data_IF_638271893728
#
_entry.id   IF_638271893728
#
_cell.length_a   1.000
_cell.length_b   1.000
_cell.length_c   1.000
_cell.angle_alpha   90.00
_cell.angle_beta   90.00
_cell.angle_gamma   90.00
#
_symmetry.space_group_name_H-M   'P 1'
#
loop_
_entity.id
_entity.type
_entity.pdbx_description
1 polymer ?
#
# COMPACT_ATOMS: atom_id res chain seq x y z
N UNK A 1 -13.84 -4.77 -31.86
CA UNK A 1 -12.96 -3.73 -32.19
C UNK A 1 -11.68 -3.10 -31.27
N UNK A 2 -10.78 -2.55 -31.46
CA UNK A 2 -9.73 -1.85 -31.30
C UNK A 2 -10.46 -0.46 -30.42
N UNK A 3 -10.14 -0.10 -29.43
CA UNK A 3 -10.77 1.19 -29.16
C UNK A 3 -10.10 2.49 -29.61
N UNK A 4 -10.19 3.78 -30.21
CA UNK A 4 -9.52 4.91 -30.75
C UNK A 4 -9.30 6.05 -30.00
N UNK A 5 -8.73 7.10 -30.25
CA UNK A 5 -9.02 8.31 -29.12
C UNK A 5 -9.39 9.13 -30.88
N UNK A 6 -10.10 10.36 -29.62
CA UNK A 6 -10.32 11.34 -30.59
C UNK A 6 -9.67 11.73 -32.13
N UNK A 7 -7.76 11.19 -32.15
CA UNK A 7 -7.07 11.45 -32.92
C UNK A 7 -7.19 10.18 -33.83
N UNK A 8 -7.92 9.10 -34.02
CA UNK A 8 -8.10 7.83 -34.00
C UNK A 8 -6.81 6.79 -33.92
N UNK A 9 -5.72 7.15 -33.07
CA UNK A 9 -4.85 6.16 -32.64
C UNK A 9 -5.91 4.93 -31.61
N UNK A 10 -5.18 4.28 -31.95
CA UNK A 10 -5.40 2.64 -30.87
C UNK A 10 -4.85 2.68 -29.69
N UNK A 11 -6.15 2.46 -28.64
CA UNK A 11 -6.09 2.68 -27.27
C UNK A 11 -5.54 0.95 -26.93
N UNK A 12 -4.72 0.60 -26.17
CA UNK A 12 -3.99 -0.76 -26.14
C UNK A 12 -5.37 -0.89 -24.35
N UNK A 13 -4.88 -2.35 -24.46
CA UNK A 13 -5.67 -2.63 -22.53
C UNK A 13 -5.26 -1.83 -21.88
N UNK A 14 -6.50 -1.62 -20.96
CA UNK A 14 -6.29 -0.23 -19.59
C UNK A 14 -6.21 1.35 -20.27
N UNK A 15 -5.55 1.19 -21.30
CA UNK A 15 -5.75 2.70 -22.07
C UNK A 15 -7.15 3.12 -21.93
N UNK A 16 -7.53 4.61 -21.77
CA UNK A 16 -8.88 5.37 -21.96
C UNK A 16 -8.09 6.86 -22.07
N UNK A 17 -9.36 7.57 -23.29
CA UNK A 17 -8.89 8.70 -23.20
C UNK A 17 -10.31 9.50 -22.31
N UNK A 18 -10.26 10.19 -21.48
CA UNK A 18 -11.12 11.04 -20.84
C UNK A 18 -12.26 11.96 -21.61
N UNK A 19 -13.59 12.54 -21.70
CA UNK A 19 -14.38 13.62 -21.81
C UNK A 19 -13.33 14.85 -22.13
N UNK A 20 -12.34 15.14 -20.56
CA UNK A 20 -11.09 16.53 -20.63
C UNK A 20 -10.25 16.40 -21.51
N UNK A 21 -10.34 15.12 -22.18
CA UNK A 21 -9.24 15.18 -23.42
C UNK A 21 -7.64 14.60 -23.19
N UNK A 22 -7.69 14.46 -20.89
CA UNK A 22 -6.72 13.41 -20.68
C UNK A 22 -6.94 11.96 -20.92
N UNK A 23 -5.87 11.10 -20.77
CA UNK A 23 -5.28 10.05 -20.89
C UNK A 23 -5.41 9.16 -19.66
N UNK A 24 -5.84 8.11 -19.71
CA UNK A 24 -5.82 7.13 -18.25
C UNK A 24 -5.45 5.97 -18.20
N UNK A 25 -4.64 5.53 -17.65
CA UNK A 25 -4.28 4.01 -17.61
C UNK A 25 -4.85 3.15 -16.31
N UNK A 26 -5.68 2.46 -16.67
CA UNK A 26 -5.88 1.40 -15.52
C UNK A 26 -5.00 -0.14 -15.22
N UNK A 27 -4.91 -0.43 -14.30
CA UNK A 27 -4.31 -1.71 -14.10
C UNK A 27 -4.68 -2.54 -12.48
N UNK A 28 -4.01 -3.44 -12.61
CA UNK A 28 -4.51 -4.21 -11.14
C UNK A 28 -3.28 -4.56 -10.70
N UNK A 29 -2.54 -4.06 -9.67
CA UNK A 29 -1.33 -4.39 -9.12
C UNK A 29 -1.50 -5.49 -8.18
N UNK A 30 -0.63 -6.47 -9.11
CA UNK A 30 -0.64 -7.79 -8.62
C UNK A 30 -0.07 -8.08 -6.99
N UNK A 31 0.29 -7.55 -6.89
CA UNK A 31 0.80 -7.22 -5.19
C UNK A 31 -0.05 -6.75 -4.02
N UNK A 32 -0.53 -5.96 -4.32
CA UNK A 32 -1.53 -5.56 -3.34
C UNK A 32 -3.21 -5.61 -3.62
N UNK A 33 -3.39 -6.06 -4.79
CA UNK A 33 -4.61 -6.58 -5.49
C UNK A 33 -5.92 -6.07 -5.69
N UNK A 34 -5.02 -4.49 -5.90
CA UNK A 34 -5.82 -3.20 -5.56
C UNK A 34 -6.12 -2.70 -7.11
N UNK A 35 -6.86 -2.19 -7.29
CA UNK A 35 -7.09 -1.67 -8.83
C UNK A 35 -6.54 0.18 -9.10
N UNK A 36 -5.30 0.35 -9.82
CA UNK A 36 -5.36 1.41 -9.52
C UNK A 36 -5.18 2.47 -11.05
N UNK A 37 -5.10 3.82 -11.14
CA UNK A 37 -5.27 4.29 -12.30
C UNK A 37 -3.78 5.76 -11.99
N UNK A 38 -3.38 5.66 -12.97
CA UNK A 38 -2.64 6.82 -13.67
C UNK A 38 -3.12 7.37 -14.90
N UNK A 39 -2.81 8.93 -14.38
CA UNK A 39 -3.36 10.14 -15.53
C UNK A 39 -2.24 10.93 -16.36
N UNK A 40 -1.88 11.38 -17.89
CA UNK A 40 -1.12 11.97 -18.27
C UNK A 40 -2.03 12.68 -19.49
N UNK A 41 -1.51 13.89 -19.80
CA UNK A 41 -1.89 15.04 -20.57
C UNK A 41 -1.91 14.30 -22.32
N UNK A 42 -1.02 14.06 -22.69
CA UNK A 42 -0.54 12.69 -23.69
C UNK A 42 -1.13 11.25 -23.77
N UNK A 43 -0.85 10.78 -25.17
CA UNK A 43 -0.74 9.24 -24.70
C UNK A 43 0.19 8.73 -24.59
N UNK A 44 2.11 9.82 -25.14
CA UNK A 44 3.05 9.16 -24.94
C UNK A 44 3.53 9.12 -23.92
N UNK A 45 3.35 10.51 -22.48
CA UNK A 45 3.71 10.33 -21.27
C UNK A 45 2.42 9.24 -20.78
N UNK A 46 1.60 8.84 -21.02
CA UNK A 46 0.85 7.85 -20.62
C UNK A 46 1.45 6.00 -20.98
N UNK A 47 2.05 6.35 -21.69
CA UNK A 47 2.50 4.64 -22.74
C UNK A 47 4.01 4.59 -21.65
N UNK A 48 4.83 5.86 -21.50
CA UNK A 48 5.94 5.43 -21.11
C UNK A 48 5.67 5.40 -19.20
N UNK A 49 5.00 6.30 -18.40
CA UNK A 49 4.36 5.69 -17.39
C UNK A 49 3.64 4.45 -17.22
N UNK A 50 3.09 3.57 -18.55
CA UNK A 50 2.75 2.44 -18.46
C UNK A 50 3.66 1.24 -18.10
N UNK A 51 5.17 1.87 -18.89
CA UNK A 51 6.05 0.72 -19.08
C UNK A 51 6.79 0.78 -18.11
N UNK A 52 6.98 2.09 -17.03
CA UNK A 52 7.60 1.90 -15.88
C UNK A 52 6.95 1.13 -15.18
N UNK A 53 5.10 1.27 -14.68
CA UNK A 53 4.61 0.46 -14.16
C UNK A 53 4.15 -0.67 -14.21
N UNK A 54 4.29 -1.84 -15.15
CA UNK A 54 5.16 -3.00 -15.82
C UNK A 54 6.28 -3.25 -15.60
N UNK A 55 6.77 -2.54 -15.79
CA UNK A 55 8.51 -3.25 -14.89
C UNK A 55 8.24 -3.31 -13.42
N UNK A 56 7.88 -2.06 -12.61
CA UNK A 56 7.88 -2.35 -11.09
C UNK A 56 6.92 -3.68 -11.20
N UNK A 57 6.34 -3.62 -11.75
CA UNK A 57 4.99 -5.06 -11.68
C UNK A 57 6.03 -6.41 -11.83
N UNK A 58 6.52 -6.61 -12.76
CA UNK A 58 7.52 -7.81 -13.41
C UNK A 58 8.84 -8.14 -12.02
N UNK A 59 9.19 -6.75 -11.79
CA UNK A 59 10.66 -6.79 -10.68
C UNK A 59 9.68 -7.18 -9.59
N UNK A 60 8.06 -7.03 -9.32
CA UNK A 60 7.46 -7.41 -8.18
C UNK A 60 7.64 -6.37 -6.69
N UNK A 61 7.85 -4.85 -7.68
CA UNK A 61 7.88 -3.89 -6.68
C UNK A 61 6.45 -3.48 -6.67
N UNK A 62 6.14 -2.11 -5.34
CA UNK A 62 5.25 -1.69 -5.72
C UNK A 62 4.92 -0.50 -6.36
N UNK A 63 3.81 -0.36 -7.17
CA UNK A 63 4.22 0.57 -7.78
C UNK A 63 3.76 2.18 -7.34
N UNK A 64 4.36 3.45 -7.71
CA UNK A 64 4.13 4.80 -7.24
C UNK A 64 2.76 4.99 -6.66
N UNK A 65 1.85 4.58 -7.83
CA UNK A 65 0.56 5.09 -7.45
C UNK A 65 -0.32 4.04 -5.96
N UNK A 66 0.29 2.94 -6.04
CA UNK A 66 0.10 1.78 -4.90
C UNK A 66 0.47 2.22 -3.45
N UNK A 67 1.69 3.01 -3.76
CA UNK A 67 2.53 3.53 -2.68
C UNK A 67 1.93 4.54 -1.64
N UNK A 68 0.98 5.60 -2.95
CA UNK A 68 0.46 6.96 -2.20
C UNK A 68 -0.92 6.41 -1.60
N UNK A 69 -1.66 5.02 -2.23
CA UNK A 69 -2.53 4.18 -1.38
C UNK A 69 -2.44 2.96 -0.21
N UNK A 70 -1.20 3.01 0.24
CA UNK A 70 -0.79 1.79 0.90
C UNK A 70 -1.28 2.22 2.65
N UNK A 71 -1.86 1.49 3.14
CA UNK A 71 -1.87 1.65 4.67
C UNK A 71 -0.67 1.31 5.28
N UNK A 72 -1.01 1.14 6.94
CA UNK A 72 -0.55 0.55 7.80
C UNK A 72 -0.73 -0.97 8.03
N UNK A 73 -2.55 -1.18 8.15
CA UNK A 73 -2.67 -2.53 7.97
C UNK A 73 -2.36 -3.37 6.63
N UNK A 74 -1.89 -2.70 5.24
CA UNK A 74 -1.61 -3.57 4.05
C UNK A 74 -0.12 -3.58 4.36
N UNK A 75 0.78 -2.61 4.63
CA UNK A 75 1.96 -3.42 5.27
C UNK A 75 2.31 -4.14 6.02
N UNK A 76 1.64 -4.04 7.30
CA UNK A 76 1.54 -5.43 8.41
C UNK A 76 1.12 -6.86 7.60
N UNK A 77 -0.05 -6.59 6.74
CA UNK A 77 -0.07 -8.18 5.98
C UNK A 77 0.89 -8.76 5.30
N UNK A 78 1.39 -7.19 4.49
CA UNK A 78 3.02 -7.87 3.65
C UNK A 78 4.17 -8.46 4.43
N UNK A 79 3.94 -7.98 5.74
CA UNK A 79 5.40 -8.52 6.75
C UNK A 79 4.81 -9.76 7.12
N UNK A 80 3.44 -9.72 7.90
CA UNK A 80 2.85 -11.23 7.95
C UNK A 80 2.95 -12.44 7.14
N UNK A 81 2.75 -12.17 5.69
CA UNK A 81 3.23 -12.89 4.68
C UNK A 81 4.25 -13.61 4.36
N UNK A 82 5.82 -12.80 4.28
CA UNK A 82 6.86 -13.37 4.48
C UNK A 82 7.58 -13.73 5.99
N UNK A 83 6.85 -13.56 7.18
CA UNK A 83 7.24 -14.61 8.25
C UNK A 83 7.05 -15.72 8.33
N UNK A 84 8.00 -16.80 8.56
CA UNK A 84 8.19 -17.74 8.71
C UNK A 84 8.05 -18.45 10.15
N UNK A 85 6.70 -18.23 10.52
CA UNK A 85 6.35 -18.55 11.92
C UNK A 85 5.33 -19.79 12.08
N UNK A 86 5.16 -20.15 13.67
CA UNK A 86 4.20 -21.18 13.59
C UNK A 86 2.29 -20.57 13.59
N UNK A 87 1.62 -20.80 13.16
CA UNK A 87 0.29 -21.07 12.68
C UNK A 87 -0.36 -20.36 14.39
N UNK A 88 -0.25 -20.69 15.05
CA UNK A 88 -0.48 -20.16 16.48
C UNK A 88 -0.27 -18.82 17.02
N UNK A 89 1.10 -18.72 16.71
CA UNK A 89 1.91 -17.40 16.75
C UNK A 89 1.19 -16.61 16.01
N UNK A 90 1.10 -17.14 14.52
CA UNK A 90 0.22 -16.09 13.21
C UNK A 90 -0.72 -15.63 14.21
N UNK A 91 -1.78 -16.82 14.31
CA UNK A 91 -3.16 -15.61 14.85
C UNK A 91 -3.19 -15.14 15.78
N UNK A 92 -2.51 -15.50 16.94
CA UNK A 92 -2.14 -14.18 18.12
C UNK A 92 -1.88 -13.13 17.70
N UNK A 93 -0.99 -12.70 16.76
CA UNK A 93 -0.40 -11.58 16.02
C UNK A 93 -1.55 -10.72 15.56
N UNK A 94 -2.34 -11.53 14.73
CA UNK A 94 -3.24 -11.08 13.63
C UNK A 94 -4.20 -10.64 14.76
N UNK A 95 -4.79 -11.66 15.92
CA UNK A 95 -5.79 -10.90 16.88
C UNK A 95 -4.96 -9.54 17.19
N UNK A 96 -4.05 -9.62 18.06
CA UNK A 96 -3.47 -8.57 18.70
C UNK A 96 -3.44 -7.21 17.92
N UNK A 97 -3.20 -6.65 16.44
CA UNK A 97 -3.39 -6.09 15.30
C UNK A 97 -4.98 -5.61 15.51
N UNK A 98 -5.52 -7.13 14.72
CA UNK A 98 -7.20 -6.53 14.70
C UNK A 98 -7.29 -5.80 15.68
N UNK A 99 -7.35 -6.35 17.13
CA UNK A 99 -7.80 -5.71 18.33
C UNK A 99 -7.41 -3.78 18.80
N UNK A 100 -6.36 -3.80 18.58
CA UNK A 100 -5.93 -2.54 18.70
C UNK A 100 -4.98 -1.50 17.68
N UNK A 101 -4.69 -1.79 16.62
CA UNK A 101 -4.35 -1.14 15.78
C UNK A 101 -5.18 -0.95 14.77
N UNK A 102 -5.66 -2.17 14.46
CA UNK A 102 -6.25 -1.99 12.78
C UNK A 102 -7.33 -1.29 12.44
N UNK A 103 -8.18 -0.56 13.47
CA UNK A 103 -9.04 0.35 13.51
C UNK A 103 -8.33 1.93 13.37
N UNK A 104 -7.11 1.91 14.64
CA UNK A 104 -6.58 3.43 14.62
C UNK A 104 -5.78 3.29 13.71
N UNK A 105 -4.27 3.03 14.59
CA UNK A 105 -2.99 3.64 13.42
C UNK A 105 -3.39 2.74 11.87
N UNK A 106 -4.06 1.74 12.02
CA UNK A 106 -3.61 0.85 10.78
C UNK A 106 -4.81 1.37 9.51
N UNK A 107 -5.60 2.27 9.33
CA UNK A 107 -6.00 2.90 8.30
C UNK A 107 -5.58 4.04 7.89
N UNK A 108 -4.66 4.83 8.30
CA UNK A 108 -3.72 5.91 7.92
C UNK A 108 -2.71 5.60 6.83
N UNK A 109 -2.36 6.08 5.99
CA UNK A 109 -1.74 6.11 4.63
C UNK A 109 -0.57 5.73 4.77
N UNK A 110 0.70 4.71 4.49
CA UNK A 110 2.23 4.93 4.98
C UNK A 110 2.66 6.70 4.88
N UNK A 111 2.25 6.83 3.55
CA UNK A 111 3.33 8.23 3.16
C UNK A 111 2.43 9.63 4.51
N UNK A 112 1.28 9.46 5.12
CA UNK A 112 0.68 10.55 6.06
C UNK A 112 0.95 10.05 7.23
N UNK A 113 2.24 8.38 7.74
CA UNK A 113 2.45 8.31 9.03
C UNK A 113 3.43 9.32 9.63
N UNK A 114 2.77 9.47 10.33
CA UNK A 114 4.36 10.17 11.42
C UNK A 114 4.41 9.72 12.96
N UNK A 115 5.78 10.04 13.71
CA UNK A 115 6.32 9.82 14.55
C UNK A 115 5.37 10.06 15.90
N UNK A 116 4.40 11.22 15.59
CA UNK A 116 3.35 11.08 16.60
C UNK A 116 2.34 10.27 16.80
N UNK A 117 1.93 9.82 15.67
CA UNK A 117 0.80 8.90 15.80
C UNK A 117 1.16 7.98 16.88
N UNK A 118 2.53 7.39 16.84
CA UNK A 118 2.96 6.16 17.54
C UNK A 118 3.01 6.66 18.73
N UNK A 119 3.69 8.20 19.03
CA UNK A 119 3.28 8.46 20.79
C UNK A 119 2.64 8.59 21.09
N UNK A 120 1.13 9.70 20.64
CA UNK A 120 0.51 9.29 20.59
C UNK A 120 -0.77 8.21 20.91
N UNK A 121 -0.56 7.33 20.31
CA UNK A 121 -0.96 5.82 20.22
C UNK A 121 -0.73 4.76 21.65
N UNK A 122 0.98 5.13 21.90
CA UNK A 122 1.12 4.30 22.87
C UNK A 122 0.73 4.87 24.33
N UNK A 123 1.20 5.92 24.34
CA UNK A 123 0.89 7.17 25.87
C UNK A 123 -0.60 6.76 25.69
N UNK A 124 -1.61 6.48 24.94
CA UNK A 124 -2.79 6.24 25.32
C UNK A 124 -3.24 4.51 25.97
N UNK A 125 -2.63 3.76 25.26
CA UNK A 125 -2.49 2.46 25.96
C UNK A 125 -1.49 2.53 27.02
N UNK A 126 -1.16 3.16 27.68
CA UNK A 126 -0.24 3.48 28.80
C UNK A 126 -1.53 3.83 29.99
N UNK A 127 -2.03 4.84 29.25
CA UNK A 127 -3.03 5.61 30.24
C UNK A 127 -4.35 4.99 30.34
N UNK A 128 -4.41 3.90 29.56
CA UNK A 128 -5.44 3.14 30.17
C UNK A 128 -5.22 1.53 30.82
N UNK A 129 -3.73 1.88 31.07
CA UNK A 129 -3.32 0.79 32.13
C UNK A 129 -2.80 -0.22 31.69
N UNK A 130 -2.75 -0.63 30.09
CA UNK A 130 -1.95 -1.67 29.52
C UNK A 130 -0.87 -2.09 30.21
N UNK A 131 -0.65 -3.97 30.10
CA UNK A 131 0.67 -3.97 30.39
C UNK A 131 2.06 -3.54 29.59
N UNK A 132 3.08 -3.19 30.00
CA UNK A 132 4.48 -2.94 29.23
C UNK A 132 4.94 -4.21 28.52
N UNK A 133 4.05 -5.29 28.49
CA UNK A 133 5.14 -6.12 28.05
C UNK A 133 3.49 -6.50 26.54
N UNK A 134 2.31 -5.78 27.20
CA UNK A 134 1.36 -6.35 26.16
C UNK A 134 1.61 -4.84 24.71
N UNK A 135 2.19 -3.58 25.56
CA UNK A 135 2.36 -2.71 24.60
C UNK A 135 3.70 -2.67 23.64
N UNK A 136 4.80 -3.29 24.31
CA UNK A 136 6.04 -3.84 23.70
C UNK A 136 5.43 -5.06 22.64
N UNK A 137 4.66 -5.77 22.90
CA UNK A 137 4.08 -6.74 21.77
C UNK A 137 3.70 -6.37 20.43
N UNK A 138 2.70 -5.06 21.08
CA UNK A 138 2.11 -3.77 19.51
C UNK A 138 3.30 -3.30 18.72
N UNK A 139 4.18 -2.70 19.53
CA UNK A 139 5.64 -2.48 19.15
C UNK A 139 6.31 -3.22 18.30
N UNK A 140 6.39 -4.40 18.63
CA UNK A 140 7.17 -5.37 18.10
C UNK A 140 6.51 -6.22 16.83
N UNK A 141 5.09 -5.50 16.53
CA UNK A 141 4.49 -5.75 15.48
C UNK A 141 4.26 -4.55 14.19
N UNK A 142 4.58 -3.15 14.99
CA UNK A 142 4.33 -2.29 13.95
C UNK A 142 5.48 -2.22 13.79
N UNK A 143 6.72 -2.17 14.13
CA UNK A 143 8.39 -1.62 13.66
C UNK A 143 8.61 -2.04 12.71
N UNK A 144 8.49 -4.17 12.59
CA UNK A 144 9.55 -4.65 11.58
C UNK A 144 8.43 -4.53 10.49
N UNK A 145 6.81 -4.12 10.47
CA UNK A 145 6.41 -3.49 9.29
C UNK A 145 6.82 -2.69 8.20
N UNK A 146 7.40 -1.53 9.24
CA UNK A 146 8.00 -0.12 8.54
C UNK A 146 9.38 -0.54 8.54
N UNK A 147 9.78 -1.40 9.08
CA UNK A 147 11.57 -1.95 8.33
C UNK A 147 11.52 -2.42 6.87
N UNK A 148 10.40 -3.27 6.92
CA UNK A 148 10.31 -3.95 5.41
C UNK A 148 9.59 -2.80 4.45
N UNK A 149 8.96 -1.80 5.13
CA UNK A 149 8.93 -0.44 4.01
C UNK A 149 10.26 0.26 3.33
N UNK A 150 10.75 0.48 4.57
CA UNK A 150 12.21 1.12 4.33
C UNK A 150 12.73 0.08 3.34
N UNK A 151 13.18 -1.30 3.78
CA UNK A 151 13.90 -1.78 2.76
C UNK A 151 13.37 -2.14 1.15
N UNK A 152 12.09 -1.94 1.26
CA UNK A 152 11.54 -2.55 -0.19
C UNK A 152 11.38 -0.94 -0.81
N UNK A 153 11.94 0.60 -0.60
CA UNK A 153 12.35 1.40 -1.26
C UNK A 153 10.46 2.17 -0.57
N UNK A 154 9.43 2.22 -0.01
CA UNK A 154 8.49 2.55 -0.05
C UNK A 154 8.49 3.97 0.89
N UNK A 155 9.52 4.13 1.61
CA UNK A 155 9.83 5.56 2.57
C UNK A 155 10.97 5.41 2.91
#
# INVERSE_FOLDING_TARGET
MARKDNKGRNLKTGEYQRPDGRYEYRYKDEITGKRNSVYAADLASLREMEKRINKDMDDLLITDASVKKLTVNTLFERYMATKNIKERTKKNYIRMWDYRIRNTLGNIRVVDFKTSHVRTFFSALSDEGLAHSTIKGLYGLLNPSFELAVEDGII
#
